data_IF_023378833206
#
_entry.id   IF_023378833206
#
_cell.length_a   1.000
_cell.length_b   1.000
_cell.length_c   1.000
_cell.angle_alpha   90.00
_cell.angle_beta   90.00
_cell.angle_gamma   90.00
#
_symmetry.space_group_name_H-M   'P 1'
#
loop_
_entity.id
_entity.type
_entity.pdbx_description
1 polymer ?
#
# COMPACT_ATOMS: atom_id res chain seq x y z
N UNK A 1 -20.91 8.31 -14.99
CA UNK A 1 -21.21 7.09 -14.50
C UNK A 1 -19.49 6.91 -14.19
N UNK A 2 -18.66 6.29 -13.30
CA UNK A 2 -17.34 7.05 -12.91
C UNK A 2 -16.64 5.93 -13.50
N UNK A 3 -15.30 6.12 -13.84
CA UNK A 3 -14.94 4.81 -14.97
C UNK A 3 -13.83 4.21 -13.78
N UNK A 4 -13.17 4.64 -12.57
CA UNK A 4 -12.34 3.85 -11.80
C UNK A 4 -12.73 4.48 -10.17
N UNK A 5 -12.36 3.64 -9.14
CA UNK A 5 -12.40 4.01 -7.99
C UNK A 5 -10.83 3.91 -7.48
N UNK A 6 -10.67 5.14 -7.05
CA UNK A 6 -9.41 5.00 -6.20
C UNK A 6 -9.08 5.44 -4.99
N UNK A 7 -8.44 4.49 -4.17
CA UNK A 7 -8.35 4.64 -2.72
C UNK A 7 -7.27 5.30 -1.86
N UNK A 8 -7.19 6.34 -1.01
CA UNK A 8 -5.47 6.44 -0.41
C UNK A 8 -5.85 6.56 0.99
N UNK A 9 -4.64 6.42 1.33
CA UNK A 9 -4.90 5.97 3.17
C UNK A 9 -3.93 6.34 3.63
N UNK A 10 -3.72 7.19 4.70
CA UNK A 10 -2.28 7.50 5.64
C UNK A 10 -2.36 6.63 6.91
N UNK A 11 -1.44 5.86 7.61
CA UNK A 11 -1.17 5.13 9.02
C UNK A 11 -2.33 4.39 8.65
N UNK A 12 -3.40 4.43 9.83
CA UNK A 12 -4.23 2.95 10.17
C UNK A 12 -5.58 3.52 9.00
N UNK A 13 -5.46 4.27 7.97
CA UNK A 13 -6.18 4.66 6.78
C UNK A 13 -5.52 3.66 5.48
N UNK A 14 -4.13 3.68 5.21
CA UNK A 14 -3.22 2.29 4.76
C UNK A 14 -3.20 1.37 4.53
N UNK A 15 -3.66 0.81 5.98
CA UNK A 15 -4.09 -0.93 6.82
C UNK A 15 -5.37 -0.95 6.28
N UNK A 16 -6.75 -0.18 6.36
CA UNK A 16 -7.50 -0.17 5.93
C UNK A 16 -8.10 -0.12 4.11
N UNK A 17 -7.15 0.82 3.52
CA UNK A 17 -6.85 0.81 1.70
C UNK A 17 -6.68 -0.48 1.58
N UNK A 18 -5.64 -1.43 2.37
CA UNK A 18 -4.58 -2.45 1.97
C UNK A 18 -5.86 -3.43 2.05
N UNK A 19 -6.75 -3.40 3.04
CA UNK A 19 -7.98 -4.80 3.39
C UNK A 19 -8.97 -4.54 2.43
N UNK A 20 -9.13 -2.94 1.99
CA UNK A 20 -10.73 -3.07 1.48
C UNK A 20 -10.01 -3.34 -0.08
N UNK A 21 -8.75 -2.92 -0.48
CA UNK A 21 -8.45 -2.96 -2.16
C UNK A 21 -8.43 -4.29 -2.26
N UNK A 22 -8.05 -5.34 -0.99
CA UNK A 22 -7.99 -6.74 -1.41
C UNK A 22 -9.27 -7.55 -1.80
N UNK A 23 -10.11 -7.08 -1.24
CA UNK A 23 -11.39 -7.58 -1.13
C UNK A 23 -12.45 -6.91 -1.87
N UNK A 24 -12.27 -5.55 -2.54
CA UNK A 24 -13.06 -5.08 -3.39
C UNK A 24 -12.60 -5.10 -4.71
N UNK A 25 -12.82 -5.66 -5.64
CA UNK A 25 -11.92 -5.41 -6.99
C UNK A 25 -12.71 -4.49 -8.01
N UNK A 26 -13.18 -3.38 -7.39
CA UNK A 26 -13.76 -2.03 -7.82
C UNK A 26 -12.68 -0.85 -7.41
N UNK A 27 -11.41 -1.15 -6.63
CA UNK A 27 -10.72 -0.45 -6.21
C UNK A 27 -9.50 -0.49 -7.28
N UNK A 28 -9.61 0.53 -8.51
CA UNK A 28 -8.54 0.30 -9.42
C UNK A 28 -7.31 0.84 -9.14
N UNK A 29 -6.70 1.84 -7.89
CA UNK A 29 -5.51 2.13 -7.79
C UNK A 29 -5.91 2.29 -5.77
N UNK A 30 -5.02 1.77 -5.38
CA UNK A 30 -4.74 2.12 -4.04
C UNK A 30 -3.53 2.51 -3.65
N UNK A 31 -3.67 3.49 -2.85
CA UNK A 31 -2.32 4.13 -2.66
C UNK A 31 -2.26 4.21 -1.06
N UNK A 32 -1.14 3.52 -0.37
CA UNK A 32 -0.96 3.17 1.08
C UNK A 32 0.60 3.87 1.47
N UNK A 33 0.00 5.10 2.57
CA UNK A 33 0.86 6.28 2.81
C UNK A 33 1.25 5.69 3.97
N UNK A 34 2.83 5.38 4.67
CA UNK A 34 3.15 5.57 6.10
C UNK A 34 2.41 4.60 6.76
N UNK A 35 1.85 3.68 6.16
CA UNK A 35 1.28 2.50 6.85
C UNK A 35 1.50 1.13 6.40
N UNK A 36 1.34 0.60 6.87
CA UNK A 36 1.46 -0.89 6.78
C UNK A 36 2.02 -1.89 6.43
N UNK A 37 2.78 -2.38 7.37
CA UNK A 37 4.15 -3.68 7.26
C UNK A 37 3.79 -4.84 7.41
N UNK A 38 4.50 -6.00 6.87
CA UNK A 38 4.19 -7.19 7.34
C UNK A 38 4.69 -7.27 8.80
N UNK A 39 3.57 -8.07 9.42
CA UNK A 39 4.09 -8.64 10.74
C UNK A 39 5.59 -8.56 11.27
N UNK A 40 6.43 -9.37 10.25
CA UNK A 40 8.03 -9.33 11.03
C UNK A 40 8.56 -8.45 10.20
N UNK A 41 8.42 -7.04 10.09
CA UNK A 41 8.76 -6.20 10.11
C UNK A 41 8.57 -4.46 10.66
N UNK A 42 7.06 -4.80 11.77
CA UNK A 42 6.84 -4.14 12.64
C UNK A 42 7.24 -4.02 13.71
N UNK A 43 7.40 -2.76 14.16
CA UNK A 43 8.10 -2.09 15.32
C UNK A 43 7.16 -1.03 16.27
N UNK A 44 7.27 -1.40 17.47
CA UNK A 44 6.80 -0.34 18.26
C UNK A 44 5.17 -0.60 17.75
N UNK A 45 4.94 1.49 17.46
CA UNK A 45 3.64 1.63 17.86
C UNK A 45 2.73 1.13 16.29
N UNK A 46 3.87 0.46 15.58
CA UNK A 46 3.21 -0.15 14.30
C UNK A 46 2.48 -1.23 14.22
N UNK A 47 1.63 -1.66 15.32
CA UNK A 47 0.42 -2.47 15.42
C UNK A 47 -1.27 -1.85 16.09
N UNK A 48 -1.88 -1.07 14.98
CA UNK A 48 -3.08 -0.58 14.95
C UNK A 48 -4.07 -1.00 15.95
N UNK A 49 -4.14 -2.39 15.08
CA UNK A 49 -5.33 -3.11 15.82
C UNK A 49 -4.78 -4.77 15.78
N UNK A 50 -4.08 -5.03 16.96
CA UNK A 50 -3.41 -6.26 17.42
C UNK A 50 -4.68 -7.65 17.23
N UNK A 51 -6.06 -7.22 17.79
CA UNK A 51 -6.97 -8.34 17.45
C UNK A 51 -7.48 -8.28 16.18
N UNK A 52 -7.70 -7.31 15.39
CA UNK A 52 -8.20 -7.51 13.87
C UNK A 52 -7.05 -8.49 13.27
N UNK A 53 -5.28 -7.93 13.22
CA UNK A 53 -4.61 -8.75 12.88
C UNK A 53 -4.64 -9.93 12.98
N UNK A 54 -4.30 -10.76 14.35
CA UNK A 54 -4.82 -11.75 14.65
C UNK A 54 -5.68 -13.22 13.39
N UNK A 55 -7.08 -12.27 13.28
CA UNK A 55 -8.10 -12.51 12.56
C UNK A 55 -8.06 -12.45 11.20
N UNK A 56 -7.45 -11.44 10.58
CA UNK A 56 -6.67 -11.41 9.06
C UNK A 56 -5.69 -12.72 9.16
N UNK A 57 -4.80 -12.59 9.99
CA UNK A 57 -3.98 -13.63 9.29
C UNK A 57 -3.79 -14.72 10.04
N UNK A 58 -5.31 -15.34 10.55
CA UNK A 58 -5.38 -16.87 10.55
C UNK A 58 -6.13 -17.13 9.25
N UNK A 59 -6.55 -16.68 8.19
CA UNK A 59 -6.85 -16.60 6.58
C UNK A 59 -5.90 -16.38 5.62
N UNK A 60 -4.99 -15.49 5.73
CA UNK A 60 -4.24 -14.17 4.99
C UNK A 60 -2.74 -13.80 5.30
N UNK A 61 -1.81 -13.95 4.53
CA UNK A 61 -0.41 -12.99 5.14
C UNK A 61 -0.55 -11.76 4.40
N UNK A 62 0.37 -10.76 5.03
CA UNK A 62 -0.29 -9.36 4.79
C UNK A 62 0.62 -9.16 3.04
N UNK A 63 1.83 -10.40 2.53
CA UNK A 63 2.06 -10.47 1.42
C UNK A 63 0.81 -10.45 0.39
N UNK A 64 -0.19 -11.76 0.72
CA UNK A 64 -1.36 -11.67 -0.18
C UNK A 64 -1.82 -10.95 -0.29
N UNK A 65 -2.53 -10.26 0.85
CA UNK A 65 -3.58 -8.81 0.82
C UNK A 65 -3.09 -7.85 0.07
N UNK A 66 -1.41 -7.65 -0.07
CA UNK A 66 -0.79 -6.74 -0.87
C UNK A 66 -1.31 -6.99 -2.70
N UNK A 67 -0.85 -8.62 -2.90
CA UNK A 67 -1.14 -9.17 -4.14
C UNK A 67 -2.66 -9.20 -4.58
N UNK A 68 -3.52 -9.19 -3.91
CA UNK A 68 -5.32 -9.18 -3.46
C UNK A 68 -5.14 -7.76 -4.08
N UNK A 69 -5.07 -6.81 -3.35
CA UNK A 69 -5.10 -5.36 -3.39
C UNK A 69 -4.51 -4.69 -5.10
N UNK A 70 -3.40 -5.69 -5.58
CA UNK A 70 -2.90 -5.18 -6.99
C UNK A 70 -3.14 -5.93 -8.16
N UNK A 71 -3.74 -6.76 -8.23
CA UNK A 71 -4.13 -8.25 -9.09
C UNK A 71 -5.23 -7.62 -10.01
N UNK A 72 -5.20 -8.08 -11.33
CA UNK A 72 -5.96 -7.90 -12.10
C UNK A 72 -5.93 -6.76 -13.27
N UNK A 73 -6.96 -6.75 -14.08
CA UNK A 73 -6.66 -5.75 -15.30
C UNK A 73 -7.22 -4.23 -14.87
N UNK A 74 -6.07 -3.31 -15.28
CA UNK A 74 -5.93 -1.95 -14.74
C UNK A 74 -6.23 -1.90 -13.03
N UNK A 75 -5.74 -2.67 -11.95
CA UNK A 75 -5.46 -2.33 -10.93
C UNK A 75 -4.00 -2.49 -10.94
N UNK A 76 -3.56 -1.07 -9.45
CA UNK A 76 -2.36 -1.08 -8.94
C UNK A 76 -2.39 -0.51 -7.29
N UNK A 77 -1.47 -0.95 -6.71
CA UNK A 77 -1.26 -0.60 -5.62
C UNK A 77 0.21 -0.26 -5.39
N UNK A 78 0.08 1.00 -4.95
CA UNK A 78 1.42 1.63 -4.83
C UNK A 78 1.66 1.77 -2.66
N UNK A 79 2.79 1.60 -2.25
CA UNK A 79 3.09 2.09 -1.15
C UNK A 79 4.01 2.89 -0.95
N UNK A 80 3.95 3.94 -0.02
CA UNK A 80 4.68 5.15 0.06
C UNK A 80 5.19 5.24 1.28
N UNK A 81 6.23 5.03 1.48
CA UNK A 81 6.92 4.87 2.66
C UNK A 81 7.97 5.69 2.90
N UNK A 82 7.95 7.09 4.38
CA UNK A 82 8.71 8.21 4.45
C UNK A 82 9.74 7.58 5.43
N UNK A 83 11.23 7.52 4.42
CA UNK A 83 11.71 7.48 4.81
C UNK A 83 12.48 7.91 6.61
N UNK A 84 12.31 8.77 6.91
CA UNK A 84 12.92 9.65 7.69
C UNK A 84 11.58 9.84 9.57
N UNK A 85 10.43 9.46 8.86
CA UNK A 85 9.02 9.44 9.41
C UNK A 85 9.49 9.37 11.13
N UNK A 86 8.95 10.02 11.92
CA UNK A 86 9.44 9.93 13.39
C UNK A 86 8.60 8.99 14.28
N UNK A 87 7.42 8.96 13.47
CA UNK A 87 6.34 8.27 14.50
C UNK A 87 6.58 6.80 14.24
N UNK A 88 6.21 6.32 12.66
CA UNK A 88 5.58 4.40 12.25
C UNK A 88 5.80 4.36 10.83
N UNK A 89 6.05 3.29 10.52
CA UNK A 89 6.36 2.56 9.26
C UNK A 89 7.75 3.36 8.47
N UNK A 90 8.72 3.62 9.36
CA UNK A 90 9.86 4.48 8.75
C UNK A 90 10.63 3.70 7.76
N UNK A 91 11.72 4.25 7.54
CA UNK A 91 13.09 3.51 6.41
C UNK A 91 12.20 2.72 4.93
N UNK A 92 13.38 1.84 4.89
CA UNK A 92 13.47 0.69 3.30
C UNK A 92 12.57 -0.06 3.13
N UNK A 93 11.84 -0.30 4.45
CA UNK A 93 11.81 -1.71 4.64
C UNK A 93 10.60 -2.76 3.63
N UNK A 94 9.87 -1.41 3.07
CA UNK A 94 8.69 -1.97 2.05
C UNK A 94 9.77 -2.53 1.01
N UNK A 95 10.82 -2.02 0.77
CA UNK A 95 11.95 -2.79 -0.77
C UNK A 95 12.07 -4.39 -0.46
N UNK A 96 12.29 -4.77 0.76
CA UNK A 96 12.57 -5.92 1.12
C UNK A 96 11.27 -6.92 0.69
N UNK A 97 10.35 -6.27 0.23
CA UNK A 97 9.18 -7.46 -0.27
C UNK A 97 8.37 -6.81 -1.32
N UNK A 98 8.78 -5.89 -2.27
CA UNK A 98 8.46 -5.32 -3.49
C UNK A 98 8.50 -6.24 -4.31
N UNK A 99 10.10 -6.97 -4.61
CA UNK A 99 9.98 -7.42 -5.60
C UNK A 99 9.38 -8.89 -5.73
N UNK A 100 9.10 -9.34 -4.35
CA UNK A 100 7.98 -11.15 -3.86
C UNK A 100 6.40 -10.97 -4.16
N UNK A 101 6.41 -9.58 -4.21
CA UNK A 101 4.68 -8.79 -3.98
C UNK A 101 4.55 -8.78 -5.88
N UNK A 102 4.93 -8.14 -6.45
CA UNK A 102 4.95 -7.41 -7.80
C UNK A 102 5.10 -8.53 -8.60
N UNK A 103 6.65 -10.01 -8.56
CA UNK A 103 6.40 -11.28 -9.14
C UNK A 103 5.40 -11.89 -8.92
N UNK A 104 4.76 -12.07 -7.77
CA UNK A 104 4.03 -12.66 -7.34
C UNK A 104 2.03 -12.61 -8.57
N UNK A 105 1.88 -10.95 -8.17
CA UNK A 105 0.91 -10.74 -8.96
C UNK A 105 0.97 -10.39 -10.23
N UNK A 106 2.07 -9.99 -11.50
CA UNK A 106 2.45 -10.61 -12.24
C UNK A 106 2.35 -12.31 -12.66
N UNK A 107 2.86 -13.04 -12.33
CA UNK A 107 2.73 -14.27 -12.21
C UNK A 107 1.17 -14.52 -12.16
N UNK A 108 0.16 -14.39 -11.18
CA UNK A 108 -1.09 -14.76 -11.11
C UNK A 108 -1.96 -14.11 -12.22
N UNK A 109 -1.94 -12.95 -12.75
CA UNK A 109 -2.68 -12.01 -13.70
C UNK A 109 -1.80 -10.88 -14.05
N UNK A 110 -2.92 -9.95 -14.23
CA UNK A 110 -2.49 -8.28 -14.70
C UNK A 110 -2.72 -7.75 -13.41
N UNK A 111 -1.42 -6.54 -13.47
CA UNK A 111 -2.01 -5.36 -12.26
C UNK A 111 -0.55 -5.44 -12.46
N UNK A 112 -0.26 -4.59 -11.18
CA UNK A 112 0.92 -3.86 -10.30
C UNK A 112 0.90 -3.79 -9.14
N UNK A 113 2.26 -3.75 -9.09
CA UNK A 113 2.62 -3.48 -7.12
C UNK A 113 4.12 -2.61 -7.36
N UNK A 114 4.07 -1.50 -6.65
CA UNK A 114 5.40 -0.75 -6.37
C UNK A 114 5.30 0.07 -4.83
N UNK A 115 6.53 -0.38 -4.44
CA UNK A 115 6.93 0.67 -3.22
C UNK A 115 7.53 1.70 -4.00
N UNK A 116 7.28 3.40 -3.52
CA UNK A 116 8.47 4.39 -3.28
C UNK A 116 8.58 5.00 -1.85
N UNK A 117 9.86 5.27 -1.75
CA UNK A 117 10.86 5.85 -0.81
C UNK A 117 10.56 7.56 -0.46
N UNK A 118 9.60 8.19 -0.22
CA UNK A 118 9.83 9.71 0.20
C UNK A 118 11.00 9.87 1.28
N UNK A 119 11.53 10.77 0.79
CA UNK A 119 13.14 11.47 1.30
C UNK A 119 12.93 12.75 1.61
N UNK A 120 11.56 13.53 1.68
CA UNK A 120 11.40 14.65 1.50
C UNK A 120 10.99 15.40 2.85
N UNK A 121 10.57 14.65 3.74
CA UNK A 121 10.33 14.97 5.48
C UNK A 121 10.18 13.73 6.50
N UNK A 122 10.55 14.28 7.50
CA UNK A 122 10.18 13.61 8.67
C UNK A 122 9.05 13.50 9.28
N UNK A 123 8.15 14.09 8.96
CA UNK A 123 6.86 14.05 9.50
C UNK A 123 5.59 12.83 9.05
N UNK A 124 4.90 12.43 10.09
CA UNK A 124 3.87 11.34 9.74
C UNK A 124 2.72 12.28 8.69
N UNK A 125 3.04 12.31 7.69
CA UNK A 125 1.56 12.89 7.11
C UNK A 125 1.84 12.98 5.73
N UNK A 126 1.06 12.94 4.29
CA UNK A 126 1.10 12.83 3.66
C UNK A 126 1.82 14.12 2.54
N UNK A 127 3.00 13.72 2.15
CA UNK A 127 4.02 14.68 1.60
C UNK A 127 3.59 15.90 0.14
N UNK A 128 3.99 16.34 0.25
CA UNK A 128 3.75 17.20 -1.71
C UNK A 128 4.33 16.31 -2.49
N UNK A 129 5.50 15.55 -2.32
CA UNK A 129 5.88 14.83 -3.50
C UNK A 129 5.03 13.64 -3.19
N UNK A 130 4.37 12.77 -2.16
CA UNK A 130 3.97 11.91 -2.31
C UNK A 130 2.69 12.10 -2.95
N UNK A 131 1.76 13.55 -2.93
CA UNK A 131 0.80 13.77 -3.23
C UNK A 131 0.87 14.18 -4.95
N UNK A 132 2.27 14.77 -5.43
CA UNK A 132 2.43 15.24 -6.71
C UNK A 132 2.31 13.86 -7.47
N UNK A 133 2.74 12.92 -7.31
CA UNK A 133 3.23 11.14 -7.52
C UNK A 133 1.92 10.87 -7.90
N UNK A 134 1.16 10.65 -7.06
CA UNK A 134 -0.48 10.29 -6.83
C UNK A 134 -1.16 10.76 -8.29
N UNK A 135 -1.03 12.13 -7.96
CA UNK A 135 -1.87 12.93 -8.72
C UNK A 135 -1.14 12.73 -10.26
N UNK A 136 0.06 12.70 -10.58
CA UNK A 136 1.00 12.12 -11.47
C UNK A 136 0.13 11.07 -12.23
N UNK A 137 0.04 9.62 -11.63
CA UNK A 137 0.45 8.45 -11.48
C UNK A 137 -1.30 8.03 -11.93
N UNK A 138 -2.52 8.92 -11.41
CA UNK A 138 -3.63 9.11 -11.74
C UNK A 138 -4.08 9.56 -12.77
N UNK A 139 -3.21 10.47 -13.34
CA UNK A 139 -3.73 11.13 -15.11
C UNK A 139 -2.75 10.70 -15.89
N UNK A 140 -1.81 9.72 -15.70
CA UNK A 140 -1.37 8.90 -16.68
C UNK A 140 -2.42 7.76 -17.07
N UNK A 141 -3.18 7.42 -16.14
CA UNK A 141 -3.71 6.26 -16.99
C UNK A 141 -5.38 6.24 -17.01
N UNK A 142 -5.61 7.26 -17.12
CA UNK A 142 -6.73 8.04 -17.52
C UNK A 142 -6.74 8.16 -19.26
N UNK A 143 -5.85 7.20 -20.02
CA UNK A 143 -6.20 7.49 -21.62
C UNK A 143 -6.20 6.03 -22.02
#
# INVERSE_FOLDING_TARGET
KFKTIDMIGLSAGAWLTSIIAAVDTRISRSYLISGVYPMYLREGNEFPLPDVDKILLSQSSYLDIFVMGSQGADRRQVQIFNQFDRCCFRNKKGLLYERAVSKRTQTIGEGSFSVIIDKTHARHKISRYAFEFILSDINRNDF
#
